data_IF_628280242573
#
_entry.id   IF_628280242573
#
_cell.length_a   1.000
_cell.length_b   1.000
_cell.length_c   1.000
_cell.angle_alpha   90.00
_cell.angle_beta   90.00
_cell.angle_gamma   90.00
#
_symmetry.space_group_name_H-M   'P 1'
#
loop_
_entity.id
_entity.type
_entity.pdbx_description
1 polymer ?
#
# COMPACT_ATOMS: atom_id res chain seq x y z
N UNK A 1 14.41 6.30 9.11
CA UNK A 1 15.29 5.44 8.99
C UNK A 1 14.33 4.10 8.41
N UNK A 2 15.31 3.42 7.35
CA UNK A 2 15.03 2.54 6.75
C UNK A 2 13.58 2.05 6.46
N UNK A 3 12.48 1.94 5.99
CA UNK A 3 11.42 0.81 5.87
C UNK A 3 12.08 -0.23 4.73
N UNK A 4 11.95 -1.21 6.28
CA UNK A 4 12.43 -2.92 5.38
C UNK A 4 11.03 -3.26 5.03
N UNK A 5 10.97 -3.13 3.43
CA UNK A 5 9.69 -3.25 2.85
C UNK A 5 9.91 -4.99 2.99
N UNK A 6 8.97 -5.71 3.36
CA UNK A 6 9.12 -7.31 3.44
C UNK A 6 9.15 -7.48 2.28
N UNK A 7 10.57 -7.90 2.04
CA UNK A 7 11.03 -8.70 0.89
C UNK A 7 9.92 -9.75 0.19
N UNK A 8 9.49 -9.36 -0.91
CA UNK A 8 8.26 -10.40 -1.74
C UNK A 8 9.12 -11.96 -2.14
N UNK A 9 9.30 -12.11 -1.27
CA UNK A 9 9.97 -13.67 -1.22
C UNK A 9 8.86 -14.75 -1.57
N UNK A 10 9.61 -15.30 -2.91
CA UNK A 10 8.67 -16.64 -3.58
C UNK A 10 9.00 -17.73 -2.82
N UNK A 11 7.72 -18.51 -2.45
CA UNK A 11 7.81 -20.08 -1.42
C UNK A 11 8.72 -20.77 -2.56
N UNK A 12 9.70 -21.28 -2.11
CA UNK A 12 10.47 -22.56 -2.60
C UNK A 12 10.44 -24.14 -2.06
N UNK A 13 10.81 -25.04 -2.63
CA UNK A 13 10.05 -26.36 -2.70
C UNK A 13 10.91 -26.81 -1.31
N UNK A 14 11.78 -26.45 -0.49
CA UNK A 14 11.66 -26.30 1.11
C UNK A 14 10.94 -26.05 2.12
N UNK A 15 9.84 -24.78 1.49
CA UNK A 15 8.82 -24.25 2.60
C UNK A 15 7.80 -25.24 2.86
N UNK A 16 8.02 -25.22 4.38
CA UNK A 16 6.73 -26.33 4.79
C UNK A 16 5.64 -25.24 4.63
N UNK A 17 4.44 -25.34 4.66
CA UNK A 17 3.31 -24.72 4.75
C UNK A 17 2.49 -24.64 6.01
N UNK A 18 2.71 -23.11 6.34
CA UNK A 18 2.51 -22.55 7.66
C UNK A 18 3.51 -22.35 8.14
N UNK A 19 5.35 -21.96 7.86
CA UNK A 19 6.47 -21.60 8.97
C UNK A 19 6.95 -20.42 8.05
N UNK A 20 5.97 -18.77 7.65
CA UNK A 20 6.90 -18.19 7.79
C UNK A 20 7.50 -18.13 9.24
N UNK A 21 9.04 -17.80 9.22
CA UNK A 21 9.22 -17.08 10.53
C UNK A 21 8.43 -15.94 11.38
N UNK A 22 7.54 -16.19 12.00
CA UNK A 22 6.78 -15.35 13.03
C UNK A 22 8.24 -14.44 13.52
N UNK A 23 8.83 -13.24 13.63
CA UNK A 23 9.41 -12.31 13.92
C UNK A 23 8.51 -12.17 15.24
N UNK A 24 9.08 -13.07 16.80
CA UNK A 24 7.94 -13.31 18.09
C UNK A 24 8.59 -11.78 18.31
N UNK A 25 7.95 -10.76 18.29
CA UNK A 25 7.71 -9.54 19.28
C UNK A 25 7.45 -9.85 20.26
N UNK A 26 9.28 -10.29 21.17
CA UNK A 26 8.96 -10.54 22.35
C UNK A 26 8.99 -8.81 23.41
N UNK A 27 7.46 -9.52 24.40
CA UNK A 27 7.40 -8.39 24.69
C UNK A 27 8.20 -7.99 26.02
N UNK A 28 9.13 -7.08 26.05
CA UNK A 28 9.59 -6.56 26.96
C UNK A 28 8.94 -4.80 27.15
N UNK A 29 8.40 -5.13 28.19
CA UNK A 29 8.23 -3.35 29.08
C UNK A 29 9.38 -3.06 29.30
N UNK A 30 9.73 -2.08 28.09
CA UNK A 30 10.66 -0.78 28.54
C UNK A 30 9.88 0.10 28.43
N UNK A 31 9.38 0.67 30.13
CA UNK A 31 9.19 1.95 30.65
C UNK A 31 10.23 3.05 30.43
N UNK A 32 10.80 3.70 28.97
CA UNK A 32 11.40 4.43 28.43
C UNK A 32 10.95 4.65 27.28
N UNK A 33 9.74 5.88 27.10
CA UNK A 33 9.46 6.66 25.73
C UNK A 33 10.43 7.42 25.60
N UNK A 34 11.50 7.09 24.32
CA UNK A 34 12.11 7.80 23.76
C UNK A 34 11.56 9.16 23.22
N UNK A 35 11.79 10.36 23.83
CA UNK A 35 11.35 11.64 22.56
C UNK A 35 11.43 11.96 21.30
N UNK A 36 10.91 10.95 20.57
CA UNK A 36 11.26 11.33 19.21
C UNK A 36 10.82 12.70 19.02
N UNK A 37 11.61 13.00 18.28
CA UNK A 37 11.05 14.72 18.26
C UNK A 37 10.58 14.54 16.25
N UNK A 38 9.24 15.21 16.31
CA UNK A 38 8.44 14.84 15.27
C UNK A 38 9.35 15.18 14.01
N UNK A 39 9.01 14.83 12.84
CA UNK A 39 9.51 15.63 11.68
C UNK A 39 8.63 17.14 11.58
N UNK A 40 9.18 17.90 10.48
CA UNK A 40 8.35 19.22 10.29
C UNK A 40 7.08 18.85 9.78
N UNK A 41 7.28 17.51 8.95
CA UNK A 41 5.71 16.78 7.84
C UNK A 41 4.77 16.27 8.65
N UNK A 42 5.22 16.07 9.97
CA UNK A 42 4.26 14.91 10.89
C UNK A 42 2.85 15.67 11.12
N UNK A 43 2.04 15.41 10.89
CA UNK A 43 0.71 15.91 11.12
C UNK A 43 0.87 15.43 12.63
N UNK A 44 0.16 16.55 13.76
CA UNK A 44 -0.08 16.33 15.02
C UNK A 44 -1.59 15.56 14.97
N UNK A 45 -1.71 14.08 14.98
CA UNK A 45 -2.62 13.60 15.11
C UNK A 45 -3.63 13.51 16.54
N UNK A 46 -3.06 13.65 17.33
CA UNK A 46 -3.53 13.65 18.87
C UNK A 46 -4.37 14.83 18.88
N UNK A 47 -3.54 16.16 18.57
CA UNK A 47 -4.69 17.71 18.43
C UNK A 47 -6.15 17.59 17.35
N UNK A 48 -5.39 16.80 16.12
CA UNK A 48 -6.76 16.51 15.13
C UNK A 48 -7.52 15.68 15.65
N UNK A 49 -7.31 14.71 16.40
CA UNK A 49 -8.02 13.93 17.15
C UNK A 49 -8.75 13.93 18.37
N UNK A 50 -8.35 14.31 18.98
CA UNK A 50 -8.74 14.37 20.72
C UNK A 50 -10.16 15.01 20.82
N UNK A 51 -10.86 16.21 19.86
CA UNK A 51 -12.47 16.15 20.30
C UNK A 51 -13.26 14.54 20.02
N UNK A 52 -12.49 13.96 19.17
CA UNK A 52 -13.50 12.48 18.01
C UNK A 52 -12.68 11.57 18.92
N UNK A 53 -11.63 11.31 19.89
CA UNK A 53 -10.88 10.27 20.16
C UNK A 53 -11.66 9.41 21.02
N UNK A 54 -12.75 9.17 21.00
CA UNK A 54 -13.70 8.10 21.50
C UNK A 54 -14.19 6.95 20.00
N UNK A 55 -14.16 7.90 18.89
CA UNK A 55 -14.38 7.47 17.79
C UNK A 55 -13.58 6.60 16.49
N UNK A 56 -11.76 7.03 16.87
CA UNK A 56 -10.67 6.59 16.58
C UNK A 56 -10.83 5.37 15.34
N UNK A 57 -11.37 4.31 15.96
CA UNK A 57 -11.49 3.12 15.53
C UNK A 57 -12.52 2.83 14.31
N UNK A 58 -13.69 3.98 14.00
CA UNK A 58 -14.66 4.18 13.56
C UNK A 58 -14.35 5.03 12.26
N UNK A 59 -13.18 6.27 12.66
CA UNK A 59 -12.52 6.96 11.52
C UNK A 59 -11.91 5.53 10.70
N UNK A 60 -11.06 5.49 11.81
CA UNK A 60 -9.84 4.71 10.70
C UNK A 60 -10.80 3.76 9.60
N UNK A 61 -11.98 2.88 10.05
CA UNK A 61 -12.96 2.01 9.27
C UNK A 61 -13.31 2.89 7.84
N UNK A 62 -14.02 3.85 8.57
CA UNK A 62 -14.25 4.82 7.45
C UNK A 62 -13.08 5.33 5.97
N UNK A 63 -11.77 5.68 6.83
CA UNK A 63 -11.01 5.56 5.99
C UNK A 63 -10.48 4.59 4.97
N UNK A 64 -10.44 3.37 6.00
CA UNK A 64 -9.76 2.03 5.35
C UNK A 64 -10.55 1.63 4.26
N UNK A 65 -11.98 1.74 4.24
CA UNK A 65 -13.33 1.52 3.27
C UNK A 65 -13.58 2.54 1.91
N UNK A 66 -12.67 3.90 2.38
CA UNK A 66 -12.88 4.99 1.38
C UNK A 66 -14.21 5.91 1.19
N UNK A 67 -14.93 5.63 2.23
CA UNK A 67 -16.27 6.39 2.45
C UNK A 67 -16.15 7.70 2.47
N UNK A 68 -17.20 8.35 2.28
CA UNK A 68 -17.22 10.00 1.95
C UNK A 68 -17.08 10.69 3.32
N UNK A 69 -16.61 11.48 3.48
CA UNK A 69 -16.48 12.18 4.85
C UNK A 69 -16.28 13.74 4.82
N UNK A 70 -17.12 14.53 5.82
CA UNK A 70 -16.71 16.01 5.55
C UNK A 70 -16.55 16.23 7.33
N UNK A 71 -15.18 16.87 6.93
CA UNK A 71 -14.50 17.47 7.80
C UNK A 71 -14.93 18.92 8.07
N UNK A 72 -15.91 19.39 9.47
CA UNK A 72 -16.08 21.06 9.57
C UNK A 72 -15.47 21.22 10.58
N UNK A 73 -14.22 21.70 10.08
CA UNK A 73 -13.25 22.70 10.69
C UNK A 73 -13.54 24.17 11.15
N UNK A 74 -12.87 24.70 12.37
CA UNK A 74 -13.28 26.37 12.45
C UNK A 74 -12.35 27.43 12.02
N UNK A 75 -11.34 26.75 10.92
CA UNK A 75 -9.84 27.29 10.18
C UNK A 75 -10.06 26.61 8.75
N UNK A 76 -9.26 26.94 8.48
CA UNK A 76 -8.52 25.96 6.84
C UNK A 76 -7.36 25.25 7.48
N UNK A 77 -6.59 25.57 8.49
CA UNK A 77 -5.47 24.88 8.68
C UNK A 77 -5.71 23.70 10.03
N UNK A 78 -6.92 23.78 10.39
CA UNK A 78 -7.29 22.85 11.22
C UNK A 78 -8.15 21.64 10.60
N UNK A 79 -8.74 22.22 9.86
CA UNK A 79 -9.34 21.21 8.39
C UNK A 79 -8.51 20.74 7.78
N UNK A 80 -7.42 21.18 7.18
CA UNK A 80 -6.15 20.57 5.95
C UNK A 80 -5.14 19.37 7.13
N UNK A 81 -5.13 20.05 8.60
CA UNK A 81 -4.79 18.82 9.53
C UNK A 81 -5.02 17.95 9.63
N UNK A 82 -6.28 18.19 9.78
CA UNK A 82 -7.30 16.78 10.38
C UNK A 82 -7.90 15.80 9.24
N UNK A 83 -7.71 16.40 7.80
CA UNK A 83 -8.06 15.80 6.38
C UNK A 83 -6.74 14.71 6.25
N UNK A 84 -5.21 15.27 6.82
CA UNK A 84 -4.60 14.82 6.44
C UNK A 84 -3.84 13.49 7.44
N UNK A 85 -4.61 13.88 8.92
CA UNK A 85 -4.75 13.00 9.71
C UNK A 85 -5.00 11.90 9.73
N UNK A 86 -7.02 11.90 8.90
CA UNK A 86 -7.40 10.96 8.64
C UNK A 86 -6.53 10.09 7.63
N UNK A 87 -6.33 10.48 6.56
CA UNK A 87 -5.47 9.96 5.60
C UNK A 87 -4.58 9.13 5.62
N UNK A 88 -3.51 9.48 6.40
CA UNK A 88 -2.54 8.91 7.51
C UNK A 88 -3.04 7.81 8.31
N UNK A 89 -4.01 7.90 8.88
CA UNK A 89 -4.50 7.23 10.01
C UNK A 89 -4.59 5.39 9.36
N UNK A 90 -4.40 5.35 7.91
CA UNK A 90 -4.44 3.74 7.61
C UNK A 90 -2.26 3.33 7.27
N UNK A 91 -1.77 4.31 7.84
CA UNK A 91 -0.48 3.49 7.01
C UNK A 91 -0.42 2.80 7.91
N UNK A 92 0.71 1.80 7.53
CA UNK A 92 1.29 2.06 5.71
C UNK A 92 0.42 1.86 4.34
N UNK A 93 -0.75 1.10 4.56
CA UNK A 93 -1.55 0.93 3.29
C UNK A 93 -1.39 2.65 2.66
N UNK A 94 -1.51 2.78 1.42
CA UNK A 94 -1.71 4.27 0.81
C UNK A 94 -3.34 4.61 0.74
N UNK A 95 -3.59 5.40 0.73
CA UNK A 95 -4.66 6.17 0.68
C UNK A 95 -4.75 6.38 -0.62
N UNK A 96 -5.89 6.08 -1.47
CA UNK A 96 -6.13 5.91 -3.36
C UNK A 96 -7.40 6.38 -3.48
N UNK A 97 -8.40 7.50 -2.20
CA UNK A 97 -9.43 7.79 -2.79
C UNK A 97 -8.90 9.49 -2.77
N UNK A 98 -9.71 10.71 -3.50
CA UNK A 98 -9.68 11.41 -3.76
C UNK A 98 -9.61 12.51 -2.15
N UNK A 99 -8.83 13.11 -1.84
CA UNK A 99 -9.40 14.08 -0.87
C UNK A 99 -9.24 15.57 -0.79
N UNK A 100 -9.64 16.39 -0.16
CA UNK A 100 -9.20 17.79 -0.13
C UNK A 100 -8.85 18.22 1.26
N UNK A 101 -7.84 18.52 1.36
CA UNK A 101 -7.73 19.31 3.15
C UNK A 101 -8.42 20.64 3.20
N UNK A 102 -8.42 21.36 2.15
CA UNK A 102 -9.61 22.51 2.18
C UNK A 102 -10.11 22.59 0.54
N UNK A 103 -11.70 22.58 0.89
CA UNK A 103 -12.48 22.71 -0.29
C UNK A 103 -12.90 24.42 -0.09
N UNK A 104 -13.84 25.25 -1.05
CA UNK A 104 -14.28 26.25 -1.35
C UNK A 104 -15.93 26.40 -1.93
N UNK A 105 -16.13 27.45 -1.78
CA UNK A 105 -17.29 27.33 -3.05
C UNK A 105 -16.38 27.83 -4.42
N UNK A 106 -15.65 28.36 -4.98
CA UNK A 106 -14.53 28.76 -6.01
C UNK A 106 -14.27 27.80 -6.42
N UNK A 107 -13.96 26.71 -5.55
CA UNK A 107 -14.01 24.83 -6.67
C UNK A 107 -14.69 24.60 -7.61
N UNK A 108 -14.67 24.72 -8.87
CA UNK A 108 -14.62 23.90 -10.39
C UNK A 108 -16.34 22.73 -9.68
N UNK A 109 -15.34 21.84 -8.79
CA UNK A 109 -16.41 20.95 -8.33
C UNK A 109 -16.96 20.79 -7.57
N UNK A 110 -17.39 21.75 -7.11
CA UNK A 110 -18.49 22.84 -5.81
C UNK A 110 -19.86 21.96 -6.35
N UNK A 111 -20.28 22.41 -7.33
CA UNK A 111 -21.71 21.64 -7.78
C UNK A 111 -21.57 20.40 -7.87
N UNK A 112 -20.58 19.73 -8.21
CA UNK A 112 -20.49 18.24 -7.79
C UNK A 112 -20.87 17.43 -6.60
N UNK A 113 -19.81 18.24 -5.44
CA UNK A 113 -20.17 17.80 -4.20
C UNK A 113 -21.23 18.12 -3.70
N UNK A 114 -21.25 19.54 -3.94
CA UNK A 114 -22.79 19.75 -2.97
C UNK A 114 -24.31 19.50 -4.09
N UNK A 115 -24.46 18.49 -4.59
CA UNK A 115 -25.59 18.34 -5.17
C UNK A 115 -26.09 16.78 -4.44
N UNK A 116 -27.41 16.71 -4.53
CA UNK A 116 -28.54 15.49 -3.75
C UNK A 116 -29.48 15.13 -4.72
N UNK A 117 -29.06 14.74 -5.97
CA UNK A 117 -28.91 13.72 -6.94
C UNK A 117 -28.49 12.59 -7.27
N UNK A 118 -27.26 12.64 -6.75
CA UNK A 118 -26.27 11.39 -6.45
C UNK A 118 -25.64 11.29 -5.33
N UNK A 119 -25.07 10.22 -5.22
CA UNK A 119 -24.23 9.70 -4.08
C UNK A 119 -23.48 10.28 -4.00
N UNK A 120 -22.71 10.94 -2.94
CA UNK A 120 -21.63 11.85 -2.84
C UNK A 120 -20.00 10.66 -3.33
N UNK A 121 -19.68 11.26 -4.35
CA UNK A 121 -17.94 10.67 -4.41
C UNK A 121 -17.66 9.83 -3.27
N UNK A 122 -16.18 9.15 -3.43
CA UNK A 122 -14.95 8.63 -2.18
C UNK A 122 -14.16 9.66 -2.34
N UNK A 123 -14.67 10.77 -1.33
CA UNK A 123 -13.83 11.62 -1.16
C UNK A 123 -13.80 12.18 0.26
N UNK A 124 -12.39 12.42 0.92
CA UNK A 124 -12.58 13.54 2.44
C UNK A 124 -12.69 14.46 1.91
N UNK A 125 -13.50 15.18 2.18
CA UNK A 125 -13.85 16.92 2.02
C UNK A 125 -13.56 17.87 3.18
N UNK A 126 -12.14 18.74 3.58
CA UNK A 126 -12.23 19.61 4.90
C UNK A 126 -13.39 20.85 4.53
N UNK A 127 -13.45 21.53 5.05
CA UNK A 127 -14.31 22.35 5.17
C UNK A 127 -14.25 23.45 5.93
N UNK A 128 -15.06 25.17 6.03
CA UNK A 128 -14.66 25.67 7.42
C UNK A 128 -16.21 26.05 7.30
N UNK A 129 -17.24 26.51 8.40
CA UNK A 129 -18.16 26.54 8.83
C UNK A 129 -18.78 27.97 8.35
N UNK A 130 -19.90 28.40 7.94
CA UNK A 130 -21.13 27.66 8.37
C UNK A 130 -22.25 27.55 6.77
N UNK A 131 -21.12 28.12 6.05
CA UNK A 131 -22.72 27.59 4.39
C UNK A 131 -22.73 26.13 4.65
N UNK A 132 -21.17 25.73 4.59
CA UNK A 132 -21.22 24.30 4.18
C UNK A 132 -22.14 23.48 5.24
N UNK A 133 -22.68 24.14 6.31
CA UNK A 133 -22.56 23.15 7.49
C UNK A 133 -24.27 22.77 6.79
N UNK A 134 -24.70 23.38 5.94
CA UNK A 134 -26.53 23.75 5.95
C UNK A 134 -26.35 22.51 4.38
N UNK A 135 -25.66 23.12 3.48
CA UNK A 135 -24.93 22.78 2.45
C UNK A 135 -24.39 21.06 2.22
N UNK A 136 -24.22 20.75 3.47
CA UNK A 136 -23.30 19.34 3.00
C UNK A 136 -24.23 18.18 4.13
N UNK A 137 -25.30 18.77 4.74
CA UNK A 137 -25.84 17.96 5.66
C UNK A 137 -26.13 17.01 5.70
N UNK A 138 -26.42 16.47 4.37
CA UNK A 138 -27.04 14.99 3.67
C UNK A 138 -25.66 14.17 3.43
N UNK A 139 -24.61 14.56 4.04
CA UNK A 139 -23.55 14.01 3.80
C UNK A 139 -23.63 12.52 4.95
N UNK A 140 -23.17 11.28 4.48
CA UNK A 140 -23.38 10.01 5.38
C UNK A 140 -22.33 10.22 6.32
N UNK A 141 -21.70 10.96 6.41
CA UNK A 141 -20.18 11.00 7.65
C UNK A 141 -19.97 12.53 7.84
N UNK A 142 -20.32 13.15 9.09
CA UNK A 142 -19.68 14.58 9.13
C UNK A 142 -19.01 14.51 10.59
N UNK A 143 -17.54 14.58 10.45
CA UNK A 143 -16.86 15.13 11.50
C UNK A 143 -16.07 16.57 12.04
N UNK A 144 -17.11 17.06 13.06
CA UNK A 144 -17.09 17.99 13.64
C UNK A 144 -15.78 18.35 14.91
N UNK A 145 -14.52 19.06 14.70
CA UNK A 145 -13.85 19.58 14.40
C UNK A 145 -13.52 20.51 15.92
N UNK A 146 -12.83 21.41 16.58
CA UNK A 146 -12.30 22.20 17.24
C UNK A 146 -13.47 22.91 17.96
N UNK A 147 -13.76 23.99 18.90
CA UNK A 147 -14.74 25.11 19.24
C UNK A 147 -16.09 25.43 18.44
N UNK A 148 -16.34 24.19 17.66
CA UNK A 148 -17.89 24.30 16.98
C UNK A 148 -18.75 23.64 18.04
N UNK A 149 -20.18 24.46 18.07
CA UNK A 149 -20.92 24.27 19.40
C UNK A 149 -21.26 22.57 19.67
N UNK A 150 -21.20 21.73 19.05
CA UNK A 150 -20.61 20.33 19.47
C UNK A 150 -19.32 19.75 18.52
N UNK A 151 -18.63 19.12 18.89
CA UNK A 151 -17.71 18.61 18.17
C UNK A 151 -18.23 17.33 18.67
N UNK A 152 -17.54 16.62 17.21
CA UNK A 152 -18.00 15.00 17.16
C UNK A 152 -17.98 14.38 15.85
N UNK A 153 -18.68 12.95 15.81
CA UNK A 153 -18.93 12.23 14.83
C UNK A 153 -20.28 12.07 14.29
N UNK A 154 -20.66 12.53 13.58
CA UNK A 154 -21.99 11.92 12.90
C UNK A 154 -22.38 11.49 11.57
N UNK A 155 -22.67 10.03 12.35
CA UNK A 155 -22.67 8.97 11.22
C UNK A 155 -24.51 8.40 11.82
N UNK A 156 -24.95 7.72 10.94
CA UNK A 156 -25.58 6.21 10.81
C UNK A 156 -24.38 5.23 10.43
N UNK A 157 -23.49 5.11 10.42
CA UNK A 157 -22.55 4.10 10.08
C UNK A 157 -22.64 3.10 11.40
N UNK A 158 -22.24 1.41 11.16
CA UNK A 158 -21.99 1.02 12.31
C UNK A 158 -20.72 -0.06 11.97
N UNK A 159 -19.78 0.34 12.66
CA UNK A 159 -18.68 -0.21 13.01
C UNK A 159 -18.83 -1.80 12.82
N UNK A 160 -17.54 -2.61 11.94
CA UNK A 160 -17.50 -4.01 11.67
C UNK A 160 -16.82 -4.13 13.52
N UNK A 161 -16.03 -3.48 13.54
CA UNK A 161 -15.18 -3.45 14.78
C UNK A 161 -15.55 -3.02 15.70
N UNK A 162 -15.17 -3.69 16.59
CA UNK A 162 -15.36 -3.49 18.68
C UNK A 162 -14.63 -1.84 18.64
N UNK A 163 -15.12 -1.03 19.22
CA UNK A 163 -13.97 -0.12 19.90
C UNK A 163 -13.25 -0.43 20.79
N UNK A 164 -11.69 0.37 20.89
CA UNK A 164 -10.49 -0.98 21.54
C UNK A 164 -10.65 0.15 22.92
N UNK A 165 -11.01 -0.07 23.89
CA UNK A 165 -10.92 0.24 25.68
C UNK A 165 -9.94 1.02 25.76
N UNK A 166 -8.40 -0.14 25.24
CA UNK A 166 -7.61 0.07 26.02
C UNK A 166 -6.81 1.52 25.49
N UNK A 167 -6.79 2.01 24.20
CA UNK A 167 -6.41 3.03 23.46
C UNK A 167 -6.71 4.04 24.35
N UNK A 168 -8.31 3.92 24.27
CA UNK A 168 -8.98 5.19 25.09
C UNK A 168 -8.42 5.81 25.99
N UNK A 169 -8.64 4.54 27.14
CA UNK A 169 -8.01 4.83 28.39
C UNK A 169 -6.79 5.27 28.80
N UNK A 170 -6.08 4.87 27.84
CA UNK A 170 -4.43 5.12 27.70
C UNK A 170 -4.56 6.49 27.38
N UNK A 171 -5.13 7.17 26.43
CA UNK A 171 -5.35 8.94 26.08
C UNK A 171 -5.85 9.59 27.07
N UNK A 172 -7.30 8.48 27.60
CA UNK A 172 -7.68 9.76 28.56
C UNK A 172 -6.78 10.07 29.80
N UNK A 173 -6.09 8.94 30.21
CA UNK A 173 -5.37 9.01 31.18
C UNK A 173 -3.98 9.97 31.05
N UNK A 174 -3.54 9.89 29.47
CA UNK A 174 -2.39 11.45 28.95
C UNK A 174 -3.20 12.12 29.31
N UNK A 175 -4.46 12.51 28.78
CA UNK A 175 -4.93 13.74 28.97
C UNK A 175 -4.89 14.20 30.91
N UNK A 176 -5.36 13.42 31.40
CA UNK A 176 -5.36 13.51 32.83
C UNK A 176 -4.07 14.20 32.90
N UNK A 177 -3.15 13.29 32.65
CA UNK A 177 -1.60 13.60 33.76
C UNK A 177 -0.98 14.75 32.32
N UNK A 178 -1.27 15.38 31.70
CA UNK A 178 -1.19 16.42 31.28
C UNK A 178 -0.43 16.07 30.24
N UNK A 179 0.47 14.94 29.97
CA UNK A 179 0.78 14.62 28.51
C UNK A 179 1.42 15.48 27.40
N UNK A 180 2.46 15.53 27.15
CA UNK A 180 2.58 16.44 26.18
C UNK A 180 1.81 15.80 24.77
N UNK A 181 1.31 16.43 23.55
CA UNK A 181 0.50 16.16 22.35
C UNK A 181 1.32 15.34 21.66
N UNK A 182 2.62 15.57 21.72
CA UNK A 182 3.79 14.50 20.54
C UNK A 182 3.88 13.20 21.10
N UNK A 183 3.88 13.02 22.51
CA UNK A 183 3.65 11.71 23.13
C UNK A 183 2.39 10.72 22.86
N UNK A 184 1.47 11.59 22.83
CA UNK A 184 0.09 11.05 22.60
C UNK A 184 -0.21 10.79 21.19
N UNK A 185 0.51 11.63 20.40
CA UNK A 185 0.26 11.63 18.62
C UNK A 185 1.03 10.47 17.95
N UNK A 186 2.09 9.92 19.27
CA UNK A 186 3.19 8.65 18.85
C UNK A 186 2.46 7.35 19.24
N UNK A 187 1.68 7.67 20.51
CA UNK A 187 0.94 6.37 21.12
C UNK A 187 -0.45 5.81 19.63
N UNK A 188 -0.78 7.08 19.18
CA UNK A 188 -2.07 6.88 17.96
C UNK A 188 -1.37 6.65 16.75
N UNK A 189 -0.45 6.81 16.81
CA UNK A 189 0.42 6.41 15.26
C UNK A 189 1.02 4.89 15.40
N UNK A 190 0.98 4.80 16.69
CA UNK A 190 1.49 3.47 16.76
C UNK A 190 0.15 2.18 17.00
N UNK A 191 -1.22 2.76 17.25
CA UNK A 191 -2.05 1.97 17.04
C UNK A 191 -2.09 1.85 16.04
N UNK A 192 -2.61 2.77 15.00
CA UNK A 192 -2.95 3.14 14.11
C UNK A 192 -2.29 2.21 12.88
N UNK A 193 -0.71 2.22 12.94
CA UNK A 193 0.23 1.38 12.68
C UNK A 193 -0.30 -0.47 12.47
N UNK A 194 -0.30 -0.77 14.11
CA UNK A 194 -0.40 -1.76 14.35
C UNK A 194 -1.47 -2.68 13.75
N UNK A 195 -2.96 -2.12 13.66
CA UNK A 195 -4.09 -2.00 13.59
C UNK A 195 -4.32 -2.33 11.73
N UNK A 196 -3.82 -1.69 11.24
CA UNK A 196 -3.72 -1.66 9.53
C UNK A 196 -2.92 -2.89 9.34
N UNK A 197 -1.47 -2.68 9.82
CA UNK A 197 -0.35 -4.32 9.70
C UNK A 197 -1.23 -5.28 10.00
N UNK A 198 -2.26 -5.43 11.41
CA UNK A 198 -2.79 -6.65 11.80
C UNK A 198 -4.14 -6.97 10.39
N UNK A 199 -4.63 -5.93 9.70
CA UNK A 199 -5.36 -5.95 8.54
C UNK A 199 -5.06 -6.37 7.51
N UNK A 200 -3.57 -5.79 6.63
CA UNK A 200 -3.12 -6.03 5.79
C UNK A 200 -2.45 -7.50 5.43
N UNK A 201 -1.67 -7.82 6.68
CA UNK A 201 -1.03 -9.27 7.05
C UNK A 201 -2.01 -10.24 6.29
N UNK A 202 -3.01 -10.79 6.28
CA UNK A 202 -3.68 -11.88 5.91
C UNK A 202 -3.66 -11.87 4.31
N UNK A 203 -4.01 -10.52 3.73
CA UNK A 203 -4.26 -10.34 2.54
C UNK A 203 -3.00 -10.18 2.23
N UNK A 204 -1.95 -9.77 2.16
CA UNK A 204 -0.68 -9.59 1.80
C UNK A 204 -0.10 -11.52 1.33
N UNK A 205 -0.34 -12.36 2.47
CA UNK A 205 0.25 -13.31 2.73
C UNK A 205 -0.42 -14.41 0.90
N UNK A 206 -2.16 -13.99 1.15
CA UNK A 206 -2.83 -14.72 0.22
C UNK A 206 -2.51 -14.18 -1.08
N UNK A 207 -2.39 -12.88 -1.14
CA UNK A 207 -1.62 -12.58 -2.53
C UNK A 207 -0.55 -12.64 -2.62
N UNK A 208 0.57 -13.06 -1.83
CA UNK A 208 1.65 -13.78 -2.00
C UNK A 208 1.80 -14.94 -2.70
N UNK A 209 0.98 -16.33 -2.23
CA UNK A 209 0.58 -17.16 -2.37
C UNK A 209 -0.18 -17.45 -3.83
N UNK A 210 -0.42 -16.34 -4.80
CA UNK A 210 -0.97 -16.65 -6.07
C UNK A 210 0.35 -16.48 -6.99
N UNK A 211 1.55 -16.67 -6.36
CA UNK A 211 2.70 -16.57 -6.88
C UNK A 211 3.01 -17.40 -7.82
N UNK A 212 3.53 -17.90 -8.59
CA UNK A 212 4.05 -18.56 -9.62
C UNK A 212 5.17 -19.58 -8.43
N UNK A 213 5.43 -20.91 -8.81
CA UNK A 213 6.67 -21.49 -8.33
C UNK A 213 7.75 -21.07 -9.11
N UNK A 214 8.77 -20.93 -8.81
CA UNK A 214 10.27 -20.81 -9.01
C UNK A 214 10.41 -21.50 -10.23
N UNK A 215 10.32 -23.01 -9.75
CA UNK A 215 10.06 -24.06 -10.77
C UNK A 215 9.85 -24.01 -12.82
N UNK A 216 8.49 -23.05 -12.29
CA UNK A 216 7.68 -22.56 -13.27
C UNK A 216 8.57 -21.77 -14.55
N UNK A 217 9.41 -21.15 -13.56
CA UNK A 217 9.79 -19.73 -14.52
C UNK A 217 11.03 -20.48 -15.62
N UNK A 218 10.78 -20.03 -16.81
CA UNK A 218 12.13 -20.84 -17.36
C UNK A 218 12.61 -19.63 -18.65
N UNK A 219 13.81 -19.53 -18.64
CA UNK A 219 14.27 -18.74 -19.18
C UNK A 219 14.19 -18.22 -20.69
N UNK A 220 13.37 -19.27 -21.46
CA UNK A 220 13.18 -19.50 -22.78
C UNK A 220 11.75 -19.10 -22.81
N UNK A 221 10.70 -18.99 -22.20
CA UNK A 221 9.47 -18.58 -21.98
C UNK A 221 8.91 -17.40 -21.84
N UNK A 222 7.79 -16.90 -21.50
CA UNK A 222 7.70 -15.52 -21.20
C UNK A 222 7.24 -15.80 -19.42
N UNK A 223 7.51 -14.85 -18.98
CA UNK A 223 6.86 -14.82 -17.36
C UNK A 223 5.69 -15.59 -16.88
N UNK A 224 5.94 -16.73 -16.25
CA UNK A 224 4.11 -16.97 -15.81
C UNK A 224 3.26 -16.14 -15.71
N UNK A 225 2.25 -16.16 -15.80
CA UNK A 225 1.13 -15.42 -15.39
C UNK A 225 0.62 -15.27 -13.86
N UNK A 226 0.49 -14.54 -12.91
CA UNK A 226 -0.04 -14.81 -11.90
C UNK A 226 -1.44 -15.07 -11.39
N UNK A 227 -1.54 -16.00 -10.46
CA UNK A 227 -3.05 -16.74 -10.23
C UNK A 227 -4.02 -15.22 -10.04
N UNK A 228 -5.45 -15.59 -9.96
CA UNK A 228 -6.21 -14.79 -10.31
C UNK A 228 -6.28 -14.34 -8.72
N UNK A 229 -6.75 -13.40 -8.52
CA UNK A 229 -7.28 -12.61 -7.13
C UNK A 229 -8.83 -13.71 -7.13
N UNK A 230 -9.22 -14.48 -6.27
CA UNK A 230 -10.44 -15.21 -5.25
C UNK A 230 -10.83 -14.41 -4.25
N UNK A 231 -11.96 -14.53 -4.18
CA UNK A 231 -12.65 -13.08 -2.93
C UNK A 231 -12.88 -14.37 -2.03
N UNK A 232 -13.88 -15.57 -2.56
CA UNK A 232 -13.68 -17.00 -1.50
C UNK A 232 -12.96 -17.41 -1.07
N UNK A 233 -11.60 -17.63 -1.80
CA UNK A 233 -10.45 -18.64 -1.50
C UNK A 233 -9.94 -17.63 -0.53
N UNK A 234 -10.09 -16.63 -0.42
CA UNK A 234 -8.91 -15.64 0.53
C UNK A 234 -10.05 -16.08 1.74
N UNK A 235 -11.63 -15.17 1.69
CA UNK A 235 -12.42 -15.85 3.18
C UNK A 235 -11.68 -17.23 3.08
N UNK A 236 -12.04 -18.48 3.33
CA UNK A 236 -11.61 -19.79 3.80
C UNK A 236 -10.18 -19.23 4.43
N UNK A 237 -9.19 -18.90 4.17
CA UNK A 237 -7.75 -18.49 4.63
C UNK A 237 -7.66 -17.66 6.08
N UNK A 238 -8.77 -16.38 6.22
CA UNK A 238 -9.44 -15.91 7.27
C UNK A 238 -9.38 -16.79 8.91
N UNK A 239 -10.36 -17.97 7.95
CA UNK A 239 -10.82 -18.69 8.92
C UNK A 239 -9.46 -19.38 10.14
N UNK A 240 -8.29 -19.46 9.19
CA UNK A 240 -7.01 -20.39 9.84
C UNK A 240 -5.70 -19.34 9.90
N UNK A 241 -5.79 -18.27 9.36
CA UNK A 241 -4.67 -17.12 9.49
C UNK A 241 -5.30 -15.77 9.34
N UNK A 242 -6.45 -15.85 9.86
CA UNK A 242 -6.82 -14.00 9.54
C UNK A 242 -6.22 -13.01 10.93
N UNK A 243 -6.94 -12.00 11.06
CA UNK A 243 -6.24 -10.87 11.68
C UNK A 243 -6.39 -10.86 13.20
N UNK A 244 -6.98 -11.69 13.31
CA UNK A 244 -7.70 -12.43 15.20
C UNK A 244 -5.56 -13.30 15.77
N UNK A 245 -4.90 -13.22 15.47
CA UNK A 245 -3.60 -13.63 15.31
C UNK A 245 -2.68 -12.90 15.75
N UNK A 246 -3.29 -11.43 15.45
CA UNK A 246 -1.67 -10.45 15.56
C UNK A 246 -2.71 -9.10 15.95
N UNK A 247 -3.96 -9.09 16.17
CA UNK A 247 -4.84 -8.50 16.83
C UNK A 247 -5.79 -8.67 17.68
N UNK A 248 -6.03 -7.95 18.76
CA UNK A 248 -6.59 -8.63 20.01
C UNK A 248 -8.19 -7.96 19.73
N UNK A 249 -8.70 -6.99 18.41
CA UNK A 249 -9.55 -6.25 18.43
C UNK A 249 -10.90 -7.58 18.05
N UNK A 250 -12.22 -7.32 18.44
CA UNK A 250 -13.08 -8.11 18.23
C UNK A 250 -14.09 -7.09 17.31
N UNK A 251 -14.72 -8.29 16.51
CA UNK A 251 -15.75 -7.43 15.56
C UNK A 251 -16.05 -8.53 14.26
N UNK A 252 -16.32 -8.18 13.67
CA UNK A 252 -16.78 -8.92 11.92
C UNK A 252 -15.75 -8.17 11.02
N UNK A 253 -14.39 -8.93 11.45
CA UNK A 253 -13.40 -8.62 10.25
C UNK A 253 -13.70 -9.44 8.81
N UNK A 254 -14.53 -10.43 9.11
CA UNK A 254 -14.85 -10.87 7.38
C UNK A 254 -15.92 -9.88 6.65
N UNK A 255 -16.84 -9.29 7.15
CA UNK A 255 -17.58 -7.95 6.68
C UNK A 255 -16.84 -6.91 6.46
N UNK A 256 -15.86 -6.44 7.06
CA UNK A 256 -14.68 -5.26 7.20
C UNK A 256 -14.06 -5.92 5.87
N UNK A 257 -13.37 -6.59 5.29
CA UNK A 257 -12.92 -7.34 4.71
C UNK A 257 -13.69 -7.65 3.22
N UNK A 258 -15.09 -7.79 3.20
CA UNK A 258 -16.02 -7.66 1.90
C UNK A 258 -16.11 -6.64 1.63
N UNK A 259 -16.33 -6.10 2.25
CA UNK A 259 -16.63 -4.36 1.89
C UNK A 259 -15.21 -3.21 1.44
N UNK A 260 -14.11 -3.83 1.94
CA UNK A 260 -12.72 -3.24 1.71
C UNK A 260 -11.96 -3.86 0.05
N UNK A 261 -12.44 -4.90 -0.53
CA UNK A 261 -12.49 -5.47 -1.76
C UNK A 261 -13.41 -4.74 -2.84
N UNK A 262 -13.47 -3.86 -2.43
CA UNK A 262 -14.64 -3.37 -3.56
C UNK A 262 -14.27 -1.62 -3.44
N UNK A 263 -13.53 -0.74 -2.30
CA UNK A 263 -13.26 -0.01 -2.11
C UNK A 263 -11.95 0.33 -3.00
N UNK A 264 -11.80 1.83 -3.58
CA UNK A 264 -10.72 2.61 -4.24
C UNK A 264 -9.13 2.21 -3.68
N UNK A 265 -8.99 1.77 -1.75
CA UNK A 265 -7.68 1.51 -1.58
C UNK A 265 -7.52 0.34 -1.64
N UNK A 266 -8.34 -0.67 -1.82
CA UNK A 266 -8.02 -2.41 -2.30
C UNK A 266 -7.78 -2.15 -3.80
N UNK A 267 -8.24 -1.62 -4.54
CA UNK A 267 -7.72 -1.14 -6.03
C UNK A 267 -6.45 -0.97 -6.08
N UNK A 268 -5.91 0.58 -5.87
CA UNK A 268 -4.84 0.64 -5.51
C UNK A 268 -3.72 -0.33 -4.92
N UNK A 269 -4.32 -0.93 -4.11
CA UNK A 269 -3.20 -1.81 -3.20
C UNK A 269 -2.37 -2.81 -4.30
N UNK A 270 -3.59 -3.55 -4.52
CA UNK A 270 -3.69 -4.61 -5.09
C UNK A 270 -2.78 -4.48 -6.40
N UNK A 271 -3.20 -3.28 -7.24
CA UNK A 271 -2.80 -2.77 -8.83
C UNK A 271 -1.09 -3.06 -8.51
N UNK A 272 -0.41 -2.00 -7.16
CA UNK A 272 0.74 -1.80 -6.92
C UNK A 272 1.22 -3.10 -6.35
N UNK A 273 0.81 -4.08 -5.73
CA UNK A 273 1.14 -5.55 -5.72
C UNK A 273 1.09 -6.31 -6.57
N UNK A 274 0.23 -6.06 -7.67
CA UNK A 274 0.56 -6.90 -8.48
C UNK A 274 1.78 -6.59 -9.61
N UNK A 275 1.89 -5.34 -9.70
CA UNK A 275 3.04 -4.98 -10.68
C UNK A 275 4.21 -5.04 -10.06
N UNK A 276 4.52 -4.85 -8.66
CA UNK A 276 5.77 -5.54 -7.91
C UNK A 276 6.05 -7.26 -8.21
N UNK A 277 4.95 -7.86 -8.00
CA UNK A 277 5.41 -9.19 -8.13
C UNK A 277 5.40 -9.74 -9.56
N UNK A 278 4.92 -8.40 -10.58
CA UNK A 278 5.66 -9.18 -12.12
C UNK A 278 6.81 -8.64 -12.51
N UNK A 279 7.31 -7.56 -11.93
CA UNK A 279 8.53 -6.74 -12.47
C UNK A 279 9.51 -8.18 -11.80
N UNK A 280 8.74 -8.47 -9.98
CA UNK A 280 10.02 -9.90 -9.69
C UNK A 280 9.81 -10.83 -10.86
N UNK A 281 8.31 -11.48 -10.85
CA UNK A 281 9.34 -12.37 -12.14
C UNK A 281 9.91 -12.27 -13.47
N UNK A 282 9.44 -10.99 -13.72
CA UNK A 282 10.56 -10.50 -15.53
C UNK A 282 11.93 -10.68 -14.68
N UNK A 283 12.43 -9.97 -12.90
CA UNK A 283 13.78 -10.14 -12.86
C UNK A 283 14.05 -11.51 -12.75
N UNK A 284 13.24 -12.51 -12.06
CA UNK A 284 13.64 -13.91 -11.99
C UNK A 284 14.18 -14.69 -13.23
N UNK A 285 13.34 -14.14 -14.62
CA UNK A 285 13.13 -14.99 -15.37
C UNK A 285 14.41 -14.06 -16.49
N UNK A 286 14.90 -13.18 -16.28
CA UNK A 286 16.24 -12.32 -16.99
C UNK A 286 17.26 -13.02 -16.07
N UNK A 287 17.39 -13.04 -14.62
CA UNK A 287 18.24 -13.83 -13.79
C UNK A 287 18.68 -15.46 -14.74
N UNK A 288 17.38 -15.85 -15.01
CA UNK A 288 17.37 -17.33 -15.15
C UNK A 288 18.25 -17.40 -16.98
N UNK A 289 18.05 -16.66 -17.76
CA UNK A 289 17.99 -16.38 -19.02
C UNK A 289 19.92 -15.91 -19.01
N UNK A 290 20.30 -15.32 -17.94
CA UNK A 290 21.61 -14.71 -17.63
C UNK A 290 22.37 -15.82 -17.28
N UNK A 291 22.02 -17.32 -16.91
CA UNK A 291 23.11 -18.39 -16.38
C UNK A 291 22.54 -19.33 -17.26
N UNK A 292 22.10 -19.11 -18.33
CA UNK A 292 21.90 -19.84 -19.47
C UNK A 292 23.25 -19.63 -20.29
N UNK A 293 23.85 -21.05 -20.65
CA UNK A 293 24.99 -20.47 -21.80
C UNK A 293 24.19 -20.08 -23.73
N UNK A 294 24.93 -18.90 -23.68
CA UNK A 294 24.04 -18.02 -24.96
C UNK A 294 24.57 -18.01 -25.72
N UNK A 295 26.24 -18.39 -25.67
CA UNK A 295 26.56 -18.91 -27.06
C UNK A 295 26.91 -20.11 -27.60
N UNK A 296 26.50 -20.79 -26.69
CA UNK A 296 26.34 -22.64 -27.12
C UNK A 296 25.22 -22.30 -28.00
N UNK A 297 23.87 -21.37 -27.55
CA UNK A 297 23.38 -21.58 -27.90
C UNK A 297 22.91 -21.04 -29.01
N UNK A 298 23.63 -19.83 -29.61
CA UNK A 298 23.54 -19.23 -30.41
C UNK A 298 24.44 -20.03 -31.96
N UNK A 299 25.63 -20.63 -31.52
CA UNK A 299 26.20 -21.92 -32.16
C UNK A 299 25.46 -22.76 -32.51
N UNK A 300 23.97 -23.04 -32.72
CA UNK A 300 22.76 -24.29 -32.63
C UNK A 300 21.45 -23.80 -33.75
N UNK A 301 21.57 -22.36 -33.76
CA UNK A 301 21.00 -21.60 -34.49
C UNK A 301 20.90 -20.89 -35.07
N UNK A 302 20.04 -20.44 -36.63
CA UNK A 302 20.39 -19.21 -37.51
C UNK A 302 21.22 -18.23 -37.34
N UNK A 303 21.70 -17.42 -37.80
CA UNK A 303 22.31 -16.00 -37.56
C UNK A 303 20.74 -14.80 -37.06
N UNK A 304 19.73 -15.31 -38.23
CA UNK A 304 18.62 -14.54 -38.10
C UNK A 304 17.97 -14.50 -36.75
N UNK A 305 17.68 -15.76 -35.96
CA UNK A 305 17.23 -15.91 -34.95
C UNK A 305 17.89 -15.69 -33.37
N UNK A 306 19.36 -15.71 -33.96
CA UNK A 306 20.80 -14.96 -33.21
C UNK A 306 20.78 -13.41 -32.73
N UNK A 307 20.33 -12.92 -33.99
CA UNK A 307 20.17 -11.49 -34.27
C UNK A 307 18.95 -11.04 -33.26
N UNK A 308 17.27 -11.80 -33.77
CA UNK A 308 16.27 -11.32 -32.86
C UNK A 308 16.78 -11.56 -30.93
N UNK A 309 17.32 -12.46 -30.66
CA UNK A 309 17.68 -12.78 -29.69
C UNK A 309 18.96 -11.77 -28.91
N UNK A 310 19.79 -11.30 -29.45
CA UNK A 310 20.40 -10.31 -29.75
C UNK A 310 19.19 -8.81 -29.14
N UNK A 311 18.40 -8.70 -30.34
CA UNK A 311 18.01 -7.56 -30.03
C UNK A 311 16.48 -7.42 -28.94
N UNK A 312 15.90 -8.89 -28.70
CA UNK A 312 15.19 -8.81 -27.79
C UNK A 312 16.11 -8.99 -26.10
N UNK A 313 17.01 -9.22 -26.28
CA UNK A 313 18.18 -8.99 -24.48
C UNK A 313 18.07 -7.95 -24.79
N UNK A 314 18.54 -6.58 -25.72
CA UNK A 314 18.56 -5.65 -25.59
C UNK A 314 17.81 -4.70 -25.12
N UNK A 315 16.59 -5.06 -25.92
CA UNK A 315 15.45 -4.47 -25.18
C UNK A 315 14.91 -4.71 -23.81
N UNK A 316 14.85 -6.01 -23.59
CA UNK A 316 14.97 -6.74 -21.84
C UNK A 316 16.09 -5.48 -21.25
N UNK A 317 16.91 -5.50 -21.25
CA UNK A 317 18.28 -4.86 -20.93
C UNK A 317 18.00 -3.34 -20.73
N UNK A 318 17.37 -2.72 -21.17
CA UNK A 318 16.82 -1.25 -21.46
C UNK A 318 15.77 -1.29 -20.62
N UNK A 319 14.45 -2.33 -20.92
CA UNK A 319 13.33 -2.25 -20.22
C UNK A 319 13.39 -2.22 -18.54
N UNK A 320 14.34 -3.11 -18.22
CA UNK A 320 14.77 -3.11 -16.83
C UNK A 320 15.39 -2.36 -16.00
N UNK A 321 16.45 -1.15 -16.91
CA UNK A 321 16.99 -0.23 -16.28
C UNK A 321 15.74 0.76 -16.22
N UNK A 322 15.26 1.00 -17.24
CA UNK A 322 14.04 2.42 -16.92
C UNK A 322 12.88 1.70 -16.08
N UNK A 323 12.56 0.72 -15.58
CA UNK A 323 11.89 0.31 -14.58
C UNK A 323 12.79 -0.45 -13.28
N UNK A 324 13.34 -0.31 -13.15
CA UNK A 324 14.82 -0.72 -11.81
C UNK A 324 14.04 -1.96 -11.27
N UNK A 325 14.03 -3.16 -12.44
CA UNK A 325 13.45 -4.08 -11.90
C UNK A 325 14.17 -4.69 -10.81
N UNK A 326 14.08 -5.40 -9.33
CA UNK A 326 14.66 -6.15 -8.52
C UNK A 326 15.41 -6.77 -8.45
N UNK A 327 16.58 -7.11 -9.81
CA UNK A 327 17.70 -8.39 -10.11
C UNK A 327 18.91 -7.55 -9.04
N UNK A 328 19.31 -8.68 -9.02
CA UNK A 328 20.86 -8.91 -8.14
C UNK A 328 22.06 -8.47 -9.20
N UNK A 329 22.72 -7.39 -8.48
CA UNK A 329 23.07 -6.28 -9.00
C UNK A 329 24.60 -6.40 -10.10
N UNK A 330 24.73 -7.92 -10.09
CA UNK A 330 25.62 -8.13 -11.03
C UNK A 330 24.93 -8.72 -12.99
N UNK A 331 23.82 -8.71 -12.51
CA UNK A 331 23.03 -9.47 -13.50
C UNK A 331 22.85 -8.82 -14.74
N UNK A 332 22.92 -7.02 -15.06
CA UNK A 332 22.76 -6.85 -15.82
C UNK A 332 23.87 -6.71 -16.28
N UNK A 333 25.46 -6.68 -15.61
CA UNK A 333 26.66 -6.50 -16.64
C UNK A 333 26.78 -7.93 -17.07
N UNK A 334 26.94 -9.01 -16.33
CA UNK A 334 26.43 -10.34 -17.10
C UNK A 334 26.12 -10.33 -18.07
N UNK A 335 24.53 -10.04 -18.06
CA UNK A 335 23.87 -9.73 -19.44
C UNK A 335 24.41 -9.31 -20.81
N UNK A 336 25.01 -7.78 -20.16
CA UNK A 336 25.53 -7.11 -21.12
C UNK A 336 26.81 -7.95 -21.90
N UNK A 337 27.59 -8.70 -20.84
CA UNK A 337 29.12 -9.36 -21.68
C UNK A 337 28.44 -10.52 -22.21
N UNK A 338 27.47 -11.44 -21.94
CA UNK A 338 26.75 -12.55 -23.12
C UNK A 338 26.38 -11.71 -24.59
N UNK A 339 25.48 -10.79 -24.16
CA UNK A 339 25.11 -9.39 -25.27
C UNK A 339 26.64 -10.09 -26.53
N UNK A 340 27.55 -9.07 -25.64
CA UNK A 340 28.75 -8.34 -26.49
C UNK A 340 29.25 -9.69 -27.42
N UNK A 341 29.64 -10.99 -26.28
CA UNK A 341 29.91 -12.10 -26.81
C UNK A 341 29.28 -12.61 -27.95
N UNK A 342 28.13 -12.53 -27.72
CA UNK A 342 27.13 -12.98 -28.86
C UNK A 342 27.49 -12.78 -30.27
N UNK A 343 27.52 -10.97 -30.21
CA UNK A 343 27.76 -10.10 -31.33
C UNK A 343 29.15 -10.60 -31.86
N UNK A 344 29.94 -10.68 -30.96
CA UNK A 344 31.57 -10.85 -31.50
C UNK A 344 31.89 -11.97 -32.24
N UNK A 345 30.84 -13.00 -32.10
CA UNK A 345 30.67 -14.53 -32.93
C UNK A 345 29.82 -14.58 -33.58
N UNK A 346 29.32 -13.45 -34.51
CA UNK A 346 28.09 -13.07 -35.28
C UNK A 346 28.91 -12.39 -36.91
N UNK A 347 28.70 -12.94 -38.11
CA UNK A 347 29.46 -12.21 -39.48
C UNK A 347 29.39 -10.72 -39.36
N UNK A 348 31.23 -10.38 -39.83
CA UNK A 348 31.37 -8.65 -39.76
C UNK A 348 30.13 -7.74 -40.33
N UNK A 349 29.11 -8.18 -41.03
CA UNK A 349 28.24 -7.37 -41.58
C UNK A 349 27.07 -7.21 -40.71
N UNK A 350 27.02 -8.24 -40.01
CA UNK A 350 25.70 -8.19 -38.80
C UNK A 350 26.26 -7.49 -37.61
N UNK A 351 27.34 -7.53 -36.88
CA UNK A 351 27.97 -7.29 -36.09
C UNK A 351 27.70 -5.68 -36.17
N UNK A 352 28.01 -4.70 -37.36
CA UNK A 352 28.25 -3.59 -37.72
C UNK A 352 27.03 -2.77 -37.56
N UNK A 353 25.36 -3.42 -38.07
CA UNK A 353 24.46 -3.25 -37.68
C UNK A 353 24.12 -3.33 -36.57
N UNK A 354 24.05 -4.45 -35.47
CA UNK A 354 23.79 -4.69 -33.87
C UNK A 354 24.49 -3.69 -33.36
N UNK A 355 25.99 -3.15 -33.55
CA UNK A 355 26.29 -2.26 -32.64
C UNK A 355 25.93 -0.90 -32.99
N UNK A 356 25.18 -0.46 -34.24
CA UNK A 356 24.97 1.14 -34.43
C UNK A 356 23.47 1.36 -33.59
N UNK A 357 22.79 0.04 -33.62
CA UNK A 357 21.25 0.39 -33.19
C UNK A 357 21.34 -0.03 -31.64
N UNK A 358 22.31 0.23 -30.67
CA UNK A 358 22.21 0.31 -29.72
C UNK A 358 22.57 2.22 -29.14
N UNK A 359 22.67 3.12 -29.72
CA UNK A 359 22.64 4.66 -29.95
C UNK A 359 21.19 5.51 -29.95
N UNK A 360 20.20 4.98 -30.37
CA UNK A 360 19.26 5.60 -30.67
C UNK A 360 18.02 4.76 -29.07
#
# INVERSE_FOLDING_TARGET
>A
QGLVMGNVRIPTCHDKPGTTHIVQFTHQEDTQISIALPTVHEVDLFRCFCPVFFHIQMLWELVLLGEPVVVMAPSPSESSDTVLALVSCISPLKYCSDFRPYFTIHDSEFKEYTTRTQAPPTVILGVTNPFFAKTLQHWPHIVRIGEIKLPGVYTSYKPYLNRDEEIIKQLQKGVQQKRPAEAQSVILRRYFLELTQSFIIPLERYVASLMPLQKSISPWKSPPQLRQFSQEDFMKTLEKAGPQLTSGLKGDWIGLYRHFLKSPNFNGWFRTRRKEMTQKLEALQLEALCNEDLLFWSQKHTEVETVDLVLKLKNKLFQADREHLPMKPDTMEKLQMHIDAIILALPDDLQDILLKTGTT
#
